data_IF_073689465099
#
_entry.id   IF_073689465099
#
_cell.length_a   1.000
_cell.length_b   1.000
_cell.length_c   1.000
_cell.angle_alpha   90.00
_cell.angle_beta   90.00
_cell.angle_gamma   90.00
#
_symmetry.space_group_name_H-M   'P 1'
#
loop_
_entity.id
_entity.type
_entity.pdbx_description
1 polymer ?
#
# COMPACT_ATOMS: atom_id res chain seq x y z
N UNK A 1 -1.80 8.30 -6.23
CA UNK A 1 -2.53 7.72 -5.51
C UNK A 1 -2.13 6.17 -5.25
N UNK A 2 -1.90 5.48 -4.32
CA UNK A 2 -1.37 3.97 -4.15
C UNK A 2 -2.15 3.71 -3.51
N UNK A 3 -2.97 2.44 -3.51
CA UNK A 3 -3.63 1.42 -2.63
C UNK A 3 -3.24 0.01 -2.88
N UNK A 4 -3.04 -0.43 -1.61
CA UNK A 4 -2.63 -2.00 -1.28
C UNK A 4 -3.75 -2.62 -0.29
N UNK A 5 -4.27 -3.34 -0.66
CA UNK A 5 -5.47 -4.73 0.54
C UNK A 5 -4.39 -5.81 0.19
N UNK A 6 -5.02 -6.65 1.41
CA UNK A 6 -4.21 -8.15 1.62
C UNK A 6 -5.99 -8.92 1.82
N UNK A 7 -5.95 -10.12 1.59
CA UNK A 7 -6.49 -11.10 1.69
C UNK A 7 -6.61 -12.32 2.03
N UNK A 8 -7.03 -12.72 3.30
CA UNK A 8 -7.30 -14.23 3.28
C UNK A 8 -8.39 -15.13 2.77
N UNK A 9 -8.49 -15.92 1.98
CA UNK A 9 -9.17 -16.36 1.46
C UNK A 9 -10.54 -15.00 1.34
N UNK A 10 -11.77 -15.51 1.01
CA UNK A 10 -12.52 -14.22 0.83
C UNK A 10 -12.69 -12.62 1.70
N UNK A 11 -11.84 -12.68 3.04
CA UNK A 11 -11.67 -12.00 4.07
C UNK A 11 -10.60 -11.13 3.72
N UNK A 12 -10.70 -9.36 3.59
CA UNK A 12 -10.22 -8.51 3.36
C UNK A 12 -9.52 -7.73 5.40
N UNK A 13 -8.46 -8.17 5.12
CA UNK A 13 -7.36 -8.05 6.76
C UNK A 13 -6.53 -7.22 7.08
N UNK A 14 -6.10 -6.12 5.77
CA UNK A 14 -5.49 -4.90 5.66
C UNK A 14 -5.53 -3.94 4.99
N UNK A 15 -4.99 -2.36 4.79
CA UNK A 15 -5.34 -1.98 3.68
C UNK A 15 -4.19 -0.63 4.29
N UNK A 16 -3.94 -0.25 2.89
CA UNK A 16 -2.83 0.97 3.14
C UNK A 16 -3.61 1.79 1.75
N UNK A 17 -3.68 3.02 2.03
CA UNK A 17 -4.16 4.13 1.50
C UNK A 17 -3.05 5.49 1.29
N UNK A 18 -2.15 5.69 0.35
CA UNK A 18 -1.58 7.21 0.38
C UNK A 18 -2.21 8.22 0.54
N UNK A 19 -3.60 7.84 0.31
CA UNK A 19 -4.11 9.29 0.67
C UNK A 19 -4.71 9.78 1.94
N UNK A 20 -5.13 8.44 2.86
CA UNK A 20 -4.71 8.80 4.04
C UNK A 20 -3.99 9.36 5.16
N UNK A 21 -4.36 10.69 6.12
CA UNK A 21 -3.90 11.10 6.83
C UNK A 21 -3.05 10.21 7.99
N UNK A 22 -3.06 9.51 7.90
CA UNK A 22 -2.41 8.48 8.64
C UNK A 22 -1.12 8.10 7.95
N UNK A 23 -1.28 7.69 6.75
CA UNK A 23 -0.62 6.54 5.99
C UNK A 23 -0.21 6.09 6.91
N UNK A 24 -0.76 4.70 7.10
CA UNK A 24 -0.21 3.92 7.90
C UNK A 24 -1.13 2.29 7.08
N UNK A 25 -0.47 1.37 7.79
CA UNK A 25 -1.11 0.32 7.49
C UNK A 25 -2.41 -0.14 8.32
N UNK A 26 -3.81 -0.38 8.02
CA UNK A 26 -5.03 -0.43 8.66
C UNK A 26 -5.41 -2.08 8.93
N UNK A 27 -5.76 -2.40 10.36
CA UNK A 27 -6.54 -3.42 10.18
C UNK A 27 -7.54 -3.43 9.94
N UNK A 28 -8.38 -4.74 8.99
CA UNK A 28 -10.05 -4.85 8.01
C UNK A 28 -10.32 -5.75 8.83
N UNK A 29 -9.79 -6.89 9.38
CA UNK A 29 -10.19 -8.09 10.42
C UNK A 29 -10.15 -8.05 11.89
N UNK A 30 -10.80 -8.34 12.82
CA UNK A 30 -10.15 -8.12 13.75
C UNK A 30 -9.54 -9.25 14.98
N UNK A 31 -9.35 -10.43 13.79
CA UNK A 31 -7.83 -11.60 14.21
C UNK A 31 -6.67 -10.93 13.68
N UNK A 32 -6.11 -10.01 13.02
CA UNK A 32 -4.70 -9.33 12.59
C UNK A 32 -4.78 -8.17 13.88
N UNK A 33 -5.90 -7.80 15.13
CA UNK A 33 -5.35 -6.20 15.77
C UNK A 33 -4.43 -7.17 16.84
N UNK A 34 -4.42 -8.46 17.10
CA UNK A 34 -3.39 -9.05 17.60
C UNK A 34 -1.61 -8.34 17.68
N UNK A 35 -2.00 -8.18 16.12
CA UNK A 35 -0.20 -7.96 15.99
C UNK A 35 0.02 -6.96 16.61
N UNK A 36 1.85 -6.65 16.93
CA UNK A 36 2.43 -6.33 17.73
C UNK A 36 2.65 -4.61 16.86
N UNK A 37 3.00 -3.26 17.31
CA UNK A 37 3.63 -2.35 16.82
C UNK A 37 4.62 -2.88 15.75
N UNK A 38 5.50 -3.31 16.22
CA UNK A 38 7.16 -4.23 15.11
C UNK A 38 5.75 -4.25 13.97
N UNK A 39 5.01 -5.23 13.68
CA UNK A 39 4.42 -5.62 12.69
C UNK A 39 3.77 -4.46 12.22
N UNK A 40 2.82 -3.35 12.37
CA UNK A 40 2.50 -2.21 11.90
C UNK A 40 3.19 -1.13 11.43
N UNK A 41 4.31 -1.27 12.06
CA UNK A 41 5.46 -0.05 11.01
C UNK A 41 6.37 -0.68 10.20
N UNK A 42 6.40 -2.18 10.54
CA UNK A 42 7.15 -3.00 9.23
C UNK A 42 6.51 -2.58 7.80
N UNK A 43 5.38 -3.13 8.28
CA UNK A 43 4.35 -3.43 6.92
C UNK A 43 3.93 -1.81 6.46
N UNK A 44 3.94 -0.64 7.46
CA UNK A 44 3.28 0.60 6.81
C UNK A 44 4.60 0.97 6.29
N UNK A 45 5.78 0.91 6.49
CA UNK A 45 7.36 1.30 5.82
C UNK A 45 7.27 0.36 4.78
N UNK A 46 7.03 -0.94 4.34
CA UNK A 46 7.18 -1.59 3.31
C UNK A 46 6.15 -0.77 2.57
N UNK A 47 5.02 -0.90 2.69
CA UNK A 47 3.77 0.20 1.68
C UNK A 47 4.41 1.45 1.63
N UNK A 48 5.05 2.44 2.54
CA UNK A 48 5.60 3.23 1.82
C UNK A 48 6.16 3.15 0.67
N UNK A 49 7.49 2.35 0.89
CA UNK A 49 8.26 1.88 -0.02
C UNK A 49 7.91 1.47 -1.40
N UNK A 50 6.99 0.71 -1.72
CA UNK A 50 6.11 0.13 -2.73
C UNK A 50 5.54 1.16 -3.41
N UNK A 51 4.71 2.15 -2.83
CA UNK A 51 4.32 3.41 -3.29
C UNK A 51 5.23 4.32 -4.10
N UNK A 52 6.37 4.51 -3.65
CA UNK A 52 7.46 5.05 -4.32
C UNK A 52 8.13 4.95 -5.54
N UNK A 53 8.26 3.42 -5.45
CA UNK A 53 8.26 2.59 -6.21
C UNK A 53 7.84 2.55 -7.48
N UNK A 54 6.49 2.31 -7.17
CA UNK A 54 5.29 2.21 -8.32
C UNK A 54 5.33 3.68 -8.43
N UNK A 55 5.19 4.57 -8.38
CA UNK A 55 5.42 5.89 -8.90
C UNK A 55 6.46 6.30 -9.88
N UNK A 56 7.42 5.77 -9.64
CA UNK A 56 8.45 5.76 -10.41
C UNK A 56 8.09 4.58 -11.40
N UNK A 57 8.00 3.49 -11.42
CA UNK A 57 7.58 2.53 -12.11
C UNK A 57 6.39 3.47 -13.62
N UNK A 58 5.34 3.77 -12.85
CA UNK A 58 3.95 4.49 -13.75
C UNK A 58 5.25 5.77 -15.06
N UNK A 59 5.80 6.70 -14.12
CA UNK A 59 6.85 7.55 -15.23
C UNK A 59 7.63 6.95 -16.22
N UNK A 60 8.25 5.96 -15.67
CA UNK A 60 9.07 4.84 -16.88
C UNK A 60 8.40 4.01 -17.38
N UNK A 61 6.75 3.15 -17.60
CA UNK A 61 6.47 3.22 -18.34
C UNK A 61 5.79 4.20 -19.23
N UNK A 62 5.05 5.14 -18.85
CA UNK A 62 4.73 6.42 -19.45
C UNK A 62 5.81 6.28 -20.86
N UNK A 63 7.21 6.93 -20.62
CA UNK A 63 8.09 6.97 -21.65
C UNK A 63 8.38 5.73 -22.28
N UNK A 64 8.40 4.60 -21.90
CA UNK A 64 8.26 3.63 -23.02
C UNK A 64 7.37 3.00 -23.43
N UNK A 65 5.97 3.66 -23.54
CA UNK A 65 4.85 3.48 -24.73
C UNK A 65 4.56 5.03 -25.31
N UNK A 66 5.71 5.93 -24.92
CA UNK A 66 5.42 6.99 -25.65
C UNK A 66 3.94 7.17 -25.18
N UNK A 67 3.78 7.67 -23.83
CA UNK A 67 2.28 8.20 -23.34
C UNK A 67 2.46 9.66 -22.81
N UNK A 68 1.17 10.45 -23.23
CA UNK A 68 1.85 12.06 -22.51
C UNK A 68 1.20 11.77 -21.07
N UNK A 69 2.07 12.77 -20.17
CA UNK A 69 1.45 12.96 -18.77
C UNK A 69 -0.29 13.40 -18.44
N UNK A 70 -0.89 12.71 -17.62
CA UNK A 70 -2.01 12.81 -17.64
C UNK A 70 -2.46 14.13 -16.68
#
# INVERSE_FOLDING_TARGET
>A
RFIAVGYVDDTQFVRFDSDAASQKMEPRAPWIEQEGPEYWDQETGNMKAHSQTDRENLGILLRYYNQSEA
#
